data_IF_170489621909
#
_entry.id   IF_170489621909
#
_cell.length_a   1.000
_cell.length_b   1.000
_cell.length_c   1.000
_cell.angle_alpha   90.00
_cell.angle_beta   90.00
_cell.angle_gamma   90.00
#
_symmetry.space_group_name_H-M   'P 1'
#
loop_
_entity.id
_entity.type
_entity.pdbx_description
1 polymer ?
#
# COMPACT_ATOMS: atom_id res chain seq x y z
N UNK A 1 -6.86 6.50 -2.93
CA UNK A 1 -5.56 6.20 -2.04
C UNK A 1 -4.71 7.32 -2.40
N UNK A 2 -3.84 8.34 -2.38
CA UNK A 2 -2.50 8.08 -2.88
C UNK A 2 -1.53 7.18 -2.65
N UNK A 3 -0.68 6.63 -3.78
CA UNK A 3 0.00 5.56 -3.41
C UNK A 3 1.49 6.02 -3.86
N UNK A 4 2.40 5.94 -2.86
CA UNK A 4 4.01 6.88 -3.20
C UNK A 4 5.03 5.42 -3.13
N UNK A 5 5.77 5.36 -3.51
CA UNK A 5 6.76 4.44 -3.40
C UNK A 5 8.22 5.58 -3.50
N UNK A 6 9.18 4.84 -2.56
CA UNK A 6 10.16 5.90 -1.90
C UNK A 6 11.75 4.90 -1.84
N UNK A 7 12.44 5.19 -3.04
CA UNK A 7 13.74 4.11 -2.54
C UNK A 7 15.02 4.93 -2.12
N UNK A 8 15.55 4.64 -1.40
CA UNK A 8 16.77 5.38 -0.61
C UNK A 8 16.64 6.98 -0.27
N UNK A 9 15.32 6.97 0.02
CA UNK A 9 14.65 8.46 0.22
C UNK A 9 14.28 9.22 -1.14
N UNK A 10 14.44 8.85 -2.49
CA UNK A 10 14.17 9.30 -3.09
C UNK A 10 12.41 8.65 -3.92
N UNK A 11 12.17 9.57 -4.35
CA UNK A 11 10.32 9.09 -5.07
C UNK A 11 10.78 8.53 -6.32
N UNK A 12 9.91 7.37 -6.34
CA UNK A 12 10.15 6.98 -7.21
C UNK A 12 8.66 6.77 -8.37
N UNK A 13 7.60 6.56 -7.43
CA UNK A 13 6.18 6.87 -7.96
C UNK A 13 5.03 7.47 -7.12
N UNK A 14 4.99 8.35 -7.39
CA UNK A 14 3.28 9.11 -6.87
C UNK A 14 2.34 8.89 -7.93
N UNK A 15 1.24 8.65 -7.36
CA UNK A 15 0.02 8.40 -8.17
C UNK A 15 -1.22 8.61 -7.16
N UNK A 16 -2.27 9.04 -7.90
CA UNK A 16 -3.66 8.73 -7.28
C UNK A 16 -4.52 8.18 -7.70
N UNK A 17 -4.76 6.94 -7.09
CA UNK A 17 -6.18 6.20 -7.60
C UNK A 17 -7.74 6.40 -6.92
N UNK A 18 -8.22 5.89 -7.48
CA UNK A 18 -9.61 5.58 -7.18
C UNK A 18 -10.36 4.59 -7.02
N UNK A 19 -10.62 4.33 -5.82
CA UNK A 19 -10.82 2.67 -5.81
C UNK A 19 -12.25 2.57 -4.79
N UNK A 20 -13.27 1.62 -5.36
CA UNK A 20 -14.41 1.47 -4.83
C UNK A 20 -14.42 0.31 -3.82
N UNK A 21 -13.99 -0.31 -4.17
CA UNK A 21 -13.46 -1.73 -2.72
C UNK A 21 -12.12 -1.98 -2.80
N UNK A 22 -11.73 -2.58 -1.47
CA UNK A 22 -11.15 -3.20 -0.54
C UNK A 22 -10.14 -4.19 -1.59
N UNK A 23 -10.59 -5.11 -3.13
CA UNK A 23 -10.28 -5.57 -3.93
C UNK A 23 -9.62 -4.48 -5.06
N UNK A 24 -10.23 -3.62 -5.47
CA UNK A 24 -9.73 -2.63 -6.10
C UNK A 24 -8.29 -1.95 -5.35
N UNK A 25 -8.22 -1.48 -4.22
CA UNK A 25 -7.28 -1.13 -3.53
C UNK A 25 -6.10 -2.27 -3.29
N UNK A 26 -6.07 -3.09 -3.48
CA UNK A 26 -5.42 -4.30 -3.29
C UNK A 26 -4.28 -4.74 -4.86
N UNK A 27 -5.57 -4.49 -5.69
CA UNK A 27 -5.27 -4.89 -6.96
C UNK A 27 -4.52 -3.40 -7.39
N UNK A 28 -4.73 -2.14 -7.25
CA UNK A 28 -3.85 -1.14 -7.66
C UNK A 28 -2.39 -1.41 -6.93
N UNK A 29 -1.99 -1.62 -5.50
CA UNK A 29 -1.05 -1.75 -4.72
C UNK A 29 -0.23 -2.74 -6.22
N UNK A 30 -0.90 -4.73 -6.17
CA UNK A 30 0.10 -5.46 -6.91
C UNK A 30 0.23 -4.99 -8.29
N UNK A 31 -0.72 -4.03 -9.04
CA UNK A 31 -0.24 -4.03 -10.09
C UNK A 31 0.76 -2.65 -10.02
N UNK A 32 0.87 -1.79 -9.17
CA UNK A 32 2.18 -1.05 -9.10
C UNK A 32 3.52 -1.48 -9.02
N UNK A 33 3.41 -2.53 -7.87
CA UNK A 33 4.30 -3.40 -7.97
C UNK A 33 4.85 -4.30 -8.75
N UNK A 34 4.20 -4.87 -9.63
CA UNK A 34 4.53 -5.38 -10.82
C UNK A 34 4.87 -4.98 -12.13
N UNK A 35 4.44 -3.16 -12.53
CA UNK A 35 5.13 -2.39 -13.13
C UNK A 35 6.79 -1.90 -12.55
N UNK A 36 6.85 -1.67 -11.49
CA UNK A 36 7.79 -1.52 -11.06
C UNK A 36 9.34 -2.84 -10.73
N UNK A 37 8.58 -3.70 -11.14
CA UNK A 37 9.25 -4.84 -11.00
C UNK A 37 9.73 -5.00 -9.56
N UNK A 38 8.81 -4.68 -8.52
CA UNK A 38 9.18 -5.11 -6.91
C UNK A 38 8.55 -6.18 -6.60
N UNK A 39 9.32 -7.43 -5.80
CA UNK A 39 8.72 -8.18 -5.26
C UNK A 39 7.92 -8.47 -3.84
N UNK A 40 6.52 -9.51 -3.65
CA UNK A 40 5.92 -8.51 -2.21
C UNK A 40 7.25 -8.40 -1.17
N UNK A 41 8.29 -9.48 -1.16
CA UNK A 41 9.25 -9.47 -0.24
C UNK A 41 10.33 -8.46 0.04
N UNK A 42 10.06 -7.48 -0.93
CA UNK A 42 10.90 -6.36 -0.96
C UNK A 42 10.55 -5.08 -0.76
N UNK A 43 9.24 -5.34 -0.31
CA UNK A 43 8.49 -4.20 0.19
C UNK A 43 8.02 -4.01 1.42
N UNK A 44 7.88 -2.72 2.21
CA UNK A 44 7.80 -2.57 3.47
C UNK A 44 6.27 -1.68 3.53
N UNK A 45 5.19 -2.32 3.46
CA UNK A 45 4.05 -1.39 2.88
C UNK A 45 3.32 -0.71 4.12
N UNK A 46 3.52 0.71 4.31
CA UNK A 46 3.02 1.59 5.15
C UNK A 46 1.73 2.56 4.90
N UNK A 47 0.66 2.10 5.70
CA UNK A 47 -0.55 2.42 5.55
C UNK A 47 -0.99 3.52 6.52
N UNK A 48 -1.73 4.85 6.16
CA UNK A 48 -1.60 5.88 6.48
C UNK A 48 -3.41 6.77 6.45
N UNK A 49 -3.48 7.38 7.37
CA UNK A 49 -5.44 7.54 7.59
C UNK A 49 -5.91 7.24 8.36
N UNK A 50 -7.23 7.12 7.69
CA UNK A 50 -8.61 6.37 8.63
C UNK A 50 -8.49 4.54 8.06
N UNK A 51 -7.32 4.10 8.75
CA UNK A 51 -7.71 2.85 8.60
C UNK A 51 -6.72 2.23 9.94
N UNK A 52 -7.45 1.13 10.53
CA UNK A 52 -7.15 0.38 11.45
C UNK A 52 -7.09 -1.18 11.05
N UNK A 53 -6.65 -2.17 12.25
CA UNK A 53 -6.65 -3.40 12.20
C UNK A 53 -7.97 -4.16 11.43
N UNK A 54 -9.02 -3.55 12.41
CA UNK A 54 -10.23 -3.98 11.73
C UNK A 54 -11.04 -3.62 10.26
N UNK A 55 -10.55 -2.87 9.65
CA UNK A 55 -10.77 -2.29 8.42
C UNK A 55 -10.93 -3.25 7.34
N UNK A 56 -11.51 -3.59 6.63
CA UNK A 56 -11.71 -4.35 5.32
C UNK A 56 -10.36 -4.12 4.35
N UNK A 57 -10.23 -2.87 4.33
CA UNK A 57 -8.94 -2.46 3.52
C UNK A 57 -7.82 -3.18 4.32
N UNK A 58 -7.13 -3.06 5.59
CA UNK A 58 -6.47 -3.68 6.16
C UNK A 58 -6.49 -5.18 6.24
N UNK A 59 -7.28 -5.77 6.34
CA UNK A 59 -7.64 -7.32 6.27
C UNK A 59 -7.20 -7.69 4.95
N UNK A 60 -7.99 -7.03 3.46
CA UNK A 60 -7.91 -7.42 2.36
C UNK A 60 -5.78 -7.18 2.20
N UNK A 61 -5.51 -6.63 2.62
CA UNK A 61 -4.26 -6.23 1.72
C UNK A 61 -3.24 -7.21 2.66
N UNK A 62 -3.71 -7.58 3.68
CA UNK A 62 -2.42 -8.50 4.38
C UNK A 62 -2.88 -10.17 4.14
N UNK A 63 -3.90 -10.00 3.31
CA UNK A 63 -4.17 -11.34 2.38
C UNK A 63 -2.99 -12.28 1.56
N UNK A 64 -2.42 -10.75 0.87
CA UNK A 64 -1.74 -10.66 -0.23
C UNK A 64 0.02 -10.32 0.08
N UNK A 65 0.26 -9.51 1.16
CA UNK A 65 1.10 -8.94 1.56
C UNK A 65 1.94 -9.16 3.09
N UNK A 66 2.78 -9.64 3.11
CA UNK A 66 3.04 -10.21 4.62
C UNK A 66 3.85 -8.79 5.52
N UNK A 67 4.13 -7.99 4.52
CA UNK A 67 5.41 -6.51 5.42
C UNK A 67 3.88 -5.58 5.54
N UNK A 68 3.58 -5.53 5.90
CA UNK A 68 1.85 -4.17 6.18
C UNK A 68 2.02 -3.95 7.54
N UNK A 69 2.03 -2.63 7.83
CA UNK A 69 2.04 -1.81 9.06
C UNK A 69 0.59 -0.38 8.64
N UNK A 70 0.22 -0.04 9.86
CA UNK A 70 -0.49 0.92 9.96
C UNK A 70 0.65 2.41 10.36
N UNK A 71 0.99 3.17 9.91
CA UNK A 71 1.76 4.13 10.47
C UNK A 71 1.22 4.88 11.52
N UNK A 72 1.96 5.23 12.75
CA UNK A 72 1.16 5.80 14.08
C UNK A 72 0.91 7.36 12.98
N UNK A 73 -0.06 7.77 13.55
CA UNK A 73 -0.39 9.05 13.25
C UNK A 73 0.59 10.44 14.10
N UNK A 74 1.75 10.06 13.80
CA UNK A 74 2.76 11.14 14.20
C UNK A 74 2.30 12.53 13.45
N UNK A 75 2.33 13.45 14.24
CA UNK A 75 2.03 14.59 14.39
C UNK A 75 3.27 15.20 13.98
#
# INVERSE_FOLDING_TARGET
>A
FTMVITANGILKFCNRFVYKTSQDLVYYILFTMNELEIEPDEIFLKLCGNINEQSEDFQVINQYLNNVKISPFSH
#
